data_IF_642617393726
#
_entry.id   IF_642617393726
#
_cell.length_a   1.000
_cell.length_b   1.000
_cell.length_c   1.000
_cell.angle_alpha   90.00
_cell.angle_beta   90.00
_cell.angle_gamma   90.00
#
_symmetry.space_group_name_H-M   'P 1'
#
loop_
_entity.id
_entity.type
_entity.pdbx_description
1 polymer ?
#
# COMPACT_ATOMS: atom_id res chain seq x y z
N UNK A 1 6.65 -0.72 -12.44
CA UNK A 1 7.70 0.95 -12.19
C UNK A 1 8.74 1.14 -10.96
N UNK A 2 8.46 0.89 -10.03
CA UNK A 2 9.85 0.74 -8.92
C UNK A 2 10.79 -0.07 -8.88
N UNK A 3 10.27 -1.66 -9.24
CA UNK A 3 11.75 -2.12 -9.86
C UNK A 3 12.79 -1.77 -11.05
N UNK A 4 12.13 -1.31 -11.90
CA UNK A 4 12.92 -0.76 -13.03
C UNK A 4 13.10 0.59 -12.61
N UNK A 5 12.64 1.34 -12.01
CA UNK A 5 13.26 2.76 -11.36
C UNK A 5 14.44 2.59 -10.46
N UNK A 6 14.19 1.52 -9.19
CA UNK A 6 15.66 1.14 -8.67
C UNK A 6 16.73 0.50 -9.33
N UNK A 7 16.52 -0.32 -10.72
CA UNK A 7 17.87 -0.41 -11.54
C UNK A 7 18.70 0.23 -12.00
N UNK A 8 17.78 1.34 -12.41
CA UNK A 8 18.30 2.80 -13.50
C UNK A 8 18.50 3.46 -12.54
N UNK A 9 17.96 3.71 -11.37
CA UNK A 9 17.93 5.53 -10.67
C UNK A 9 18.13 4.71 -9.63
N UNK A 10 19.00 3.78 -8.41
CA UNK A 10 18.85 3.27 -7.34
C UNK A 10 18.79 4.45 -6.13
N UNK A 11 19.22 5.36 -6.43
CA UNK A 11 19.26 6.79 -5.46
C UNK A 11 18.80 7.54 -5.39
N UNK A 12 17.37 7.62 -6.77
CA UNK A 12 16.23 8.48 -6.99
C UNK A 12 15.00 8.65 -5.73
N UNK A 13 14.73 7.50 -5.25
CA UNK A 13 13.69 7.26 -4.11
C UNK A 13 14.33 8.20 -2.81
N UNK A 14 16.04 8.01 -2.67
CA UNK A 14 16.46 8.15 -1.16
C UNK A 14 16.80 9.67 -1.12
N UNK A 15 17.02 10.64 -2.62
CA UNK A 15 17.38 11.44 -2.49
C UNK A 15 15.79 12.65 -2.41
N UNK A 16 15.01 12.03 -3.24
CA UNK A 16 13.49 12.50 -3.14
C UNK A 16 13.11 12.65 -1.72
N UNK A 17 13.47 11.35 -0.76
CA UNK A 17 12.94 11.26 0.46
C UNK A 17 13.90 12.43 0.98
N UNK A 18 14.60 12.54 1.15
CA UNK A 18 15.21 13.54 1.60
C UNK A 18 15.15 15.12 1.73
N UNK A 19 14.42 14.93 0.04
CA UNK A 19 14.69 16.66 -0.05
C UNK A 19 12.75 16.69 -0.08
N UNK A 20 11.51 15.88 0.51
CA UNK A 20 10.50 16.35 0.77
C UNK A 20 10.33 15.28 2.12
N UNK A 21 10.35 14.36 2.76
CA UNK A 21 9.94 13.77 3.73
C UNK A 21 9.84 14.26 4.75
N UNK A 22 10.93 15.03 5.42
CA UNK A 22 10.94 15.80 6.25
C UNK A 22 9.18 17.02 6.65
N UNK A 23 9.31 17.55 5.45
CA UNK A 23 8.43 18.62 4.97
C UNK A 23 6.85 18.05 4.31
N UNK A 24 7.03 16.69 4.31
CA UNK A 24 5.61 15.76 4.22
C UNK A 24 5.35 15.03 5.32
N UNK A 25 5.68 15.13 5.97
CA UNK A 25 5.31 14.56 7.90
C UNK A 25 4.37 16.04 8.36
N UNK A 26 5.05 17.00 8.63
CA UNK A 26 4.46 17.89 8.93
C UNK A 26 2.96 18.49 8.65
N UNK A 27 2.53 19.38 9.38
CA UNK A 27 1.20 19.90 9.24
C UNK A 27 1.03 20.87 9.95
N UNK A 28 0.37 22.28 8.91
CA UNK A 28 0.33 23.08 9.61
C UNK A 28 -0.73 23.41 10.69
N UNK A 29 -1.30 22.17 11.23
CA UNK A 29 -1.95 22.11 12.54
C UNK A 29 -1.12 22.75 14.05
N UNK A 30 -2.27 23.47 14.46
CA UNK A 30 -1.27 23.31 15.95
C UNK A 30 -1.69 21.86 16.32
N UNK A 31 -0.51 21.87 17.78
CA UNK A 31 -0.84 21.25 18.56
C UNK A 31 -1.84 21.03 19.61
N UNK A 32 -2.83 20.22 19.63
CA UNK A 32 -3.42 20.06 20.93
C UNK A 32 -2.75 20.46 22.24
N UNK A 33 -3.24 21.32 23.09
CA UNK A 33 -2.46 20.92 24.14
C UNK A 33 -2.84 19.98 25.33
N UNK A 34 -3.96 19.78 25.36
CA UNK A 34 -4.68 18.73 25.96
C UNK A 34 -4.63 17.43 25.64
N UNK A 35 -4.35 17.12 24.55
CA UNK A 35 -4.10 16.06 23.55
C UNK A 35 -3.51 14.67 24.82
N UNK A 36 -4.40 13.50 25.00
CA UNK A 36 -4.21 12.32 25.72
C UNK A 36 -2.86 11.75 25.24
N UNK A 37 -2.05 11.56 26.41
CA UNK A 37 -0.90 10.47 26.31
C UNK A 37 -1.33 8.74 26.87
N UNK A 38 -0.36 8.25 26.11
CA UNK A 38 -0.24 6.62 26.14
C UNK A 38 0.80 6.39 26.80
N UNK A 39 1.33 6.71 27.37
CA UNK A 39 2.92 6.74 27.84
C UNK A 39 2.96 5.52 28.96
N UNK A 40 2.05 5.63 29.79
CA UNK A 40 1.61 4.70 30.96
C UNK A 40 0.25 3.67 31.02
N UNK A 41 -0.41 4.34 30.56
CA UNK A 41 -1.95 3.67 30.19
C UNK A 41 -2.52 3.67 28.80
N UNK A 42 -3.04 2.86 27.93
CA UNK A 42 -3.67 2.78 27.26
C UNK A 42 -4.89 4.67 26.72
N UNK A 43 -4.95 5.43 26.35
CA UNK A 43 -5.88 6.19 26.15
C UNK A 43 -7.38 5.07 25.64
N UNK A 44 -8.28 5.07 26.66
CA UNK A 44 -9.70 5.02 26.39
C UNK A 44 -10.29 5.19 24.80
N UNK A 45 -10.73 4.08 23.93
CA UNK A 45 -11.77 4.78 22.80
C UNK A 45 -11.17 3.11 21.84
N UNK A 46 -11.77 3.44 20.68
CA UNK A 46 -11.78 2.54 19.54
C UNK A 46 -11.06 3.32 18.78
N UNK A 47 -9.73 3.23 18.20
CA UNK A 47 -8.49 3.56 17.62
C UNK A 47 -8.63 3.05 16.43
N UNK A 48 -9.78 2.50 15.70
CA UNK A 48 -9.68 2.11 14.36
C UNK A 48 -9.11 3.24 13.47
N UNK A 49 -9.11 2.46 11.88
CA UNK A 49 -8.52 2.75 11.17
C UNK A 49 -8.81 4.59 10.42
N UNK A 50 -9.61 5.42 10.75
CA UNK A 50 -10.00 6.54 11.11
C UNK A 50 -9.85 7.52 12.22
N UNK A 51 -9.54 8.82 11.72
CA UNK A 51 -8.82 9.77 12.17
C UNK A 51 -8.94 10.85 11.35
N UNK A 52 -7.33 11.83 11.86
CA UNK A 52 -7.51 13.05 10.46
C UNK A 52 -7.12 13.09 9.56
N UNK A 53 -6.91 11.75 8.83
CA UNK A 53 -7.25 12.11 7.39
C UNK A 53 -8.23 11.44 6.90
N UNK A 54 -9.32 11.05 7.51
CA UNK A 54 -10.04 10.50 6.75
C UNK A 54 -10.96 11.57 6.02
N UNK A 55 -10.97 12.91 5.89
CA UNK A 55 -11.65 13.35 4.56
C UNK A 55 -10.60 13.36 3.03
N UNK A 56 -9.50 12.91 3.47
CA UNK A 56 -8.30 12.56 2.16
C UNK A 56 -8.37 11.29 2.22
N UNK A 57 -8.91 10.06 3.01
CA UNK A 57 -8.55 8.81 2.52
C UNK A 57 -9.61 8.17 1.46
N UNK A 58 -9.40 7.06 1.19
CA UNK A 58 -10.20 6.31 -0.17
C UNK A 58 -10.83 5.11 0.10
N UNK A 59 -11.75 5.08 0.07
CA UNK A 59 -12.49 3.28 0.39
C UNK A 59 -12.19 2.87 -0.26
N UNK A 60 -11.50 2.54 -1.55
CA UNK A 60 -11.03 2.03 -2.74
C UNK A 60 -9.74 2.01 -3.33
N UNK A 61 -8.99 1.40 -3.35
CA UNK A 61 -8.17 0.82 -4.18
C UNK A 61 -7.80 0.33 -5.25
N UNK A 62 -8.04 0.90 -6.71
CA UNK A 62 -7.91 -0.34 -7.80
C UNK A 62 -6.59 -1.09 -8.05
N UNK A 63 -5.50 -0.75 -7.28
CA UNK A 63 -4.34 -1.84 -7.07
C UNK A 63 -3.80 -2.72 -6.66
N UNK A 64 -4.80 -2.52 -4.66
CA UNK A 64 -4.98 -2.97 -3.71
C UNK A 64 -6.06 -3.96 -4.04
N UNK A 65 -7.09 -3.86 -5.13
CA UNK A 65 -8.46 -4.75 -5.35
C UNK A 65 -7.59 -5.76 -6.22
N UNK A 66 -7.06 -5.25 -7.04
CA UNK A 66 -6.56 -5.98 -8.45
C UNK A 66 -5.30 -7.38 -7.76
N UNK A 67 -4.42 -6.48 -6.83
CA UNK A 67 -3.30 -7.00 -6.47
C UNK A 67 -3.98 -8.34 -5.32
N UNK A 68 -5.20 -8.50 -4.69
CA UNK A 68 -5.53 -9.51 -4.18
C UNK A 68 -5.89 -10.62 -4.88
N UNK A 69 -6.07 -10.58 -6.17
CA UNK A 69 -6.40 -11.71 -7.37
C UNK A 69 -5.27 -12.52 -7.94
N UNK A 70 -4.55 -11.38 -7.82
CA UNK A 70 -3.26 -11.63 -9.00
C UNK A 70 -2.95 -13.02 -9.37
N UNK A 71 -2.86 -13.45 -7.82
CA UNK A 71 -2.17 -14.60 -7.86
C UNK A 71 -3.35 -16.13 -7.80
N UNK A 72 -4.23 -16.01 -7.18
CA UNK A 72 -5.69 -16.71 -7.57
C UNK A 72 -5.83 -16.85 -9.24
N UNK A 73 -6.01 -15.48 -10.09
CA UNK A 73 -6.24 -15.81 -11.56
C UNK A 73 -5.11 -15.88 -12.17
N UNK A 74 -3.79 -15.32 -12.10
CA UNK A 74 -2.41 -16.71 -12.45
C UNK A 74 -2.66 -17.98 -12.39
N UNK A 75 -2.64 -18.59 -11.27
CA UNK A 75 -3.30 -20.16 -10.87
C UNK A 75 -4.11 -20.98 -11.86
N UNK A 76 -5.15 -20.16 -11.80
CA UNK A 76 -6.38 -20.49 -12.33
C UNK A 76 -6.29 -20.36 -14.06
N UNK A 77 -5.32 -19.75 -14.67
CA UNK A 77 -4.88 -19.30 -16.36
C UNK A 77 -4.24 -20.22 -16.33
N UNK A 78 -3.10 -20.69 -14.96
CA UNK A 78 -2.16 -21.72 -15.66
C UNK A 78 -2.51 -22.70 -15.88
N UNK A 79 -3.48 -23.24 -15.12
CA UNK A 79 -3.86 -24.60 -15.14
C UNK A 79 -5.39 -24.34 -16.59
N UNK A 80 -5.79 -23.21 -16.70
CA UNK A 80 -6.59 -23.76 -17.68
C UNK A 80 -5.35 -23.50 -18.81
N UNK A 81 -4.88 -23.23 -19.64
CA UNK A 81 -3.72 -23.50 -20.15
C UNK A 81 -2.58 -24.94 -20.53
N UNK A 82 -2.56 -25.07 -19.11
CA UNK A 82 -1.93 -26.55 -18.85
C UNK A 82 -2.66 -27.62 -19.55
N UNK A 83 -4.00 -27.31 -18.95
CA UNK A 83 -5.14 -28.40 -19.75
C UNK A 83 -5.67 -28.35 -21.20
N UNK A 84 -5.53 -26.94 -21.51
CA UNK A 84 -5.80 -27.32 -22.97
C UNK A 84 -4.56 -27.38 -23.47
N UNK A 85 -3.17 -27.54 -23.18
CA UNK A 85 -2.04 -27.91 -23.90
C UNK A 85 -2.12 -29.52 -23.74
N UNK A 86 -2.52 -30.12 -22.71
CA UNK A 86 -2.53 -31.60 -22.72
C UNK A 86 -3.42 -32.08 -23.94
N UNK A 87 -4.58 -31.56 -23.46
CA UNK A 87 -5.89 -31.93 -24.46
C UNK A 87 -5.43 -31.49 -26.28
N UNK A 88 -4.38 -30.53 -26.89
CA UNK A 88 -3.66 -30.47 -27.80
C UNK A 88 -2.66 -31.64 -28.48
N UNK A 89 -1.98 -31.91 -27.14
CA UNK A 89 -1.08 -32.80 -27.67
C UNK A 89 -1.81 -34.50 -27.97
N UNK A 90 -2.85 -34.44 -26.84
CA UNK A 90 -3.83 -35.65 -27.43
C UNK A 90 -4.60 -35.85 -28.23
N UNK A 91 -4.20 -34.77 -29.60
CA UNK A 91 -4.90 -34.85 -30.51
C UNK A 91 -3.75 -35.39 -31.73
#
# INVERSE_FOLDING_TARGET
LFLWGNKFFPGLGDWYLARTGYKSQQTDEPRDPERPFNLWQPVDGDFGAHGAFDARAKERSWYLEMNKYVRPVALAGGALLGVAALFAKSR
#
